data_IF_511004868439
#
_entry.id   IF_511004868439
#
_cell.length_a   1.000
_cell.length_b   1.000
_cell.length_c   1.000
_cell.angle_alpha   90.00
_cell.angle_beta   90.00
_cell.angle_gamma   90.00
#
_symmetry.space_group_name_H-M   'P 1'
#
loop_
_entity.id
_entity.type
_entity.pdbx_description
1 polymer ?
#
# COMPACT_ATOMS: atom_id res chain seq x y z
N UNK A 1 11.88 3.60 -22.64
CA UNK A 1 10.27 4.22 -22.41
C UNK A 1 10.41 5.72 -21.61
N UNK A 2 10.75 5.89 -20.92
CA UNK A 2 10.89 7.57 -20.17
C UNK A 2 10.96 8.61 -21.26
N UNK A 3 12.40 8.28 -21.97
CA UNK A 3 12.99 8.83 -22.89
C UNK A 3 12.75 8.55 -24.45
N UNK A 4 12.00 7.83 -24.52
CA UNK A 4 11.68 6.99 -25.84
C UNK A 4 11.34 8.13 -26.97
N UNK A 5 12.52 7.92 -28.08
CA UNK A 5 11.93 9.32 -29.28
C UNK A 5 12.00 7.97 -30.76
N UNK A 6 11.55 8.36 -31.47
CA UNK A 6 11.65 7.09 -32.63
C UNK A 6 13.25 7.02 -33.16
N UNK A 7 14.21 8.16 -33.18
CA UNK A 7 15.46 7.95 -32.96
C UNK A 7 16.30 7.14 -32.49
N UNK A 8 15.80 6.71 -31.41
CA UNK A 8 16.29 5.50 -30.23
C UNK A 8 15.70 4.26 -30.93
N UNK A 9 14.37 4.23 -31.11
CA UNK A 9 13.77 2.94 -31.59
C UNK A 9 14.46 2.20 -32.76
N UNK A 10 14.67 2.86 -33.88
CA UNK A 10 15.20 3.07 -34.70
C UNK A 10 16.76 2.26 -34.73
N UNK A 11 17.49 3.20 -33.57
CA UNK A 11 18.81 2.63 -33.08
C UNK A 11 18.62 1.27 -32.85
N UNK A 12 17.85 1.24 -31.38
CA UNK A 12 17.87 -0.28 -30.91
C UNK A 12 17.24 -1.87 -31.69
N UNK A 13 16.17 -1.30 -33.04
CA UNK A 13 16.25 -2.29 -33.56
C UNK A 13 17.17 -2.31 -34.25
N UNK A 14 18.31 -1.76 -34.93
CA UNK A 14 19.32 -2.11 -35.99
C UNK A 14 19.90 -3.23 -35.27
N UNK A 15 20.67 -2.79 -34.06
CA UNK A 15 21.22 -3.87 -32.86
C UNK A 15 20.43 -5.14 -32.77
N UNK A 16 19.56 -5.05 -32.64
CA UNK A 16 17.95 -6.37 -31.93
C UNK A 16 18.32 -7.48 -33.18
N UNK A 17 18.12 -6.87 -34.62
CA UNK A 17 17.66 -7.52 -35.60
C UNK A 17 19.25 -8.15 -35.95
N UNK A 18 20.40 -7.75 -35.73
CA UNK A 18 21.34 -8.50 -35.68
C UNK A 18 21.87 -9.52 -35.03
N UNK A 19 21.66 -9.57 -33.53
CA UNK A 19 21.73 -10.79 -33.01
C UNK A 19 21.35 -11.96 -33.26
N UNK A 20 22.57 -13.01 -33.69
CA UNK A 20 22.29 -14.31 -33.74
C UNK A 20 21.90 -14.78 -32.91
N UNK A 21 20.73 -15.35 -32.52
CA UNK A 21 20.12 -16.27 -31.47
C UNK A 21 20.92 -17.76 -31.07
N UNK A 22 21.33 -18.08 -32.21
CA UNK A 22 22.02 -19.37 -32.46
C UNK A 22 23.37 -19.56 -31.41
N UNK A 23 24.05 -18.21 -31.43
CA UNK A 23 24.88 -18.34 -30.30
C UNK A 23 25.33 -18.11 -29.24
N UNK A 24 24.38 -18.58 -28.60
CA UNK A 24 23.46 -18.92 -27.22
C UNK A 24 23.13 -18.47 -26.13
N UNK A 25 22.34 -18.89 -25.24
CA UNK A 25 21.22 -18.84 -24.49
C UNK A 25 21.35 -17.04 -24.25
N UNK A 26 22.30 -16.84 -23.93
CA UNK A 26 22.87 -15.47 -23.47
C UNK A 26 21.94 -14.30 -24.72
N UNK A 27 22.58 -14.66 -26.03
CA UNK A 27 22.00 -14.07 -27.64
C UNK A 27 20.06 -13.82 -27.60
N UNK A 28 19.58 -15.04 -27.45
CA UNK A 28 18.53 -15.60 -27.65
C UNK A 28 17.33 -14.43 -26.70
N UNK A 29 18.29 -14.70 -25.42
CA UNK A 29 17.91 -13.75 -23.93
C UNK A 29 17.68 -12.27 -24.70
N UNK A 30 18.63 -11.95 -25.19
CA UNK A 30 19.12 -10.85 -25.68
C UNK A 30 17.78 -10.28 -26.79
N UNK A 31 18.09 -10.61 -27.41
CA UNK A 31 17.09 -10.96 -28.60
C UNK A 31 15.64 -10.42 -28.22
N UNK A 32 15.30 -11.48 -27.39
CA UNK A 32 14.10 -11.74 -26.77
C UNK A 32 13.54 -10.17 -26.02
N UNK A 33 14.43 -10.48 -25.11
CA UNK A 33 13.99 -8.97 -24.18
C UNK A 33 14.41 -7.63 -24.63
N UNK A 34 15.09 -7.79 -25.68
CA UNK A 34 15.61 -6.09 -26.72
C UNK A 34 14.18 -6.26 -27.46
N UNK A 35 13.09 -6.93 -28.03
CA UNK A 35 12.21 -6.77 -28.60
C UNK A 35 11.25 -6.44 -27.86
N UNK A 36 10.90 -6.85 -26.74
CA UNK A 36 10.22 -6.37 -25.76
C UNK A 36 10.61 -5.38 -25.42
N UNK A 37 11.58 -4.77 -25.20
CA UNK A 37 11.81 -3.31 -24.91
C UNK A 37 11.57 -2.60 -25.76
N UNK A 38 11.80 -2.51 -27.13
CA UNK A 38 11.71 -1.60 -28.36
C UNK A 38 9.77 -1.65 -28.73
N UNK A 39 8.82 -2.78 -28.12
CA UNK A 39 7.54 -2.35 -28.01
C UNK A 39 7.50 -1.64 -27.38
N UNK A 40 7.86 -2.03 -25.87
CA UNK A 40 6.92 -1.37 -24.71
C UNK A 40 7.60 0.07 -25.42
N UNK A 41 9.03 0.25 -25.95
CA UNK A 41 8.77 2.07 -26.01
C UNK A 41 8.31 2.61 -27.07
N UNK A 42 7.93 1.99 -28.04
CA UNK A 42 7.13 2.36 -28.86
C UNK A 42 5.49 2.70 -28.61
N UNK A 43 5.16 2.30 -27.71
CA UNK A 43 3.81 2.60 -26.45
C UNK A 43 3.79 4.12 -25.94
N UNK A 44 5.06 3.69 -25.59
CA UNK A 44 5.60 4.74 -24.29
C UNK A 44 5.80 6.63 -24.84
N UNK A 45 5.80 6.27 -26.28
CA UNK A 45 6.19 7.17 -27.04
C UNK A 45 5.41 8.55 -27.08
N UNK A 46 3.88 7.71 -26.49
CA UNK A 46 3.33 9.05 -26.81
C UNK A 46 2.39 9.17 -24.43
N UNK A 47 2.77 8.54 -23.89
CA UNK A 47 3.07 9.05 -22.42
C UNK A 47 3.64 9.80 -22.03
N UNK A 48 3.47 10.48 -20.76
CA UNK A 48 4.86 11.41 -20.30
C UNK A 48 5.38 10.35 -19.26
N UNK A 49 6.64 10.57 -19.15
CA UNK A 49 7.81 9.82 -18.41
C UNK A 49 6.84 9.83 -16.79
N UNK A 50 7.00 8.44 -16.02
CA UNK A 50 6.79 8.41 -14.97
C UNK A 50 7.48 8.15 -14.13
N UNK A 51 7.40 8.20 -12.70
CA UNK A 51 8.28 7.53 -11.85
C UNK A 51 7.93 6.01 -11.26
N UNK A 52 8.44 5.32 -11.01
CA UNK A 52 7.95 4.10 -10.56
C UNK A 52 9.18 3.27 -9.71
N UNK A 53 8.94 2.89 -8.82
CA UNK A 53 9.76 2.02 -7.73
C UNK A 53 9.64 0.33 -8.04
N UNK A 54 10.80 0.20 -8.40
CA UNK A 54 10.82 -1.24 -8.85
C UNK A 54 11.79 -1.77 -7.97
N UNK A 55 12.73 -1.59 -6.82
CA UNK A 55 13.46 -2.23 -6.16
C UNK A 55 12.59 -2.95 -4.95
N UNK A 56 13.18 -4.16 -4.80
CA UNK A 56 12.57 -5.08 -3.70
C UNK A 56 12.43 -4.73 -2.67
N UNK A 57 11.55 -4.18 -1.20
CA UNK A 57 11.27 -3.21 -0.16
C UNK A 57 12.29 -3.79 0.47
N UNK A 58 13.17 -3.37 1.34
CA UNK A 58 14.39 -3.66 2.65
C UNK A 58 13.40 -3.34 3.67
N UNK A 59 14.52 -4.04 4.50
CA UNK A 59 13.72 -4.53 6.38
C UNK A 59 15.23 -4.74 6.84
N UNK A 60 15.18 -3.35 7.70
CA UNK A 60 16.25 -3.47 8.90
C UNK A 60 16.90 -4.74 9.46
N UNK A 61 18.14 -5.53 9.53
CA UNK A 61 18.39 -7.00 10.12
C UNK A 61 19.69 -6.76 10.64
N UNK A 62 19.41 -6.74 12.16
CA UNK A 62 21.22 -6.89 12.98
C UNK A 62 20.81 -8.33 13.29
N UNK A 63 22.33 -8.62 13.61
CA UNK A 63 22.48 -10.58 14.09
C UNK A 63 23.69 -9.98 14.77
N UNK A 64 23.97 -10.36 15.56
CA UNK A 64 25.33 -10.75 16.46
C UNK A 64 26.15 -11.76 15.99
N UNK A 65 27.20 -11.96 15.93
CA UNK A 65 27.82 -13.29 15.23
C UNK A 65 28.69 -13.50 16.43
N UNK A 66 29.02 -15.09 15.71
CA UNK A 66 29.58 -15.83 17.08
C UNK A 66 30.67 -15.82 17.51
N UNK A 67 31.63 -14.06 17.40
CA UNK A 67 32.50 -13.31 17.68
C UNK A 67 32.01 -12.23 19.23
N UNK A 68 30.71 -12.45 18.74
CA UNK A 68 30.12 -11.13 18.97
C UNK A 68 29.97 -9.50 18.58
N UNK A 69 30.25 -9.51 17.31
CA UNK A 69 30.31 -8.14 16.65
C UNK A 69 28.91 -8.34 16.67
N UNK A 70 28.21 -6.83 16.27
CA UNK A 70 27.18 -6.42 16.08
C UNK A 70 26.77 -6.45 14.01
N UNK A 71 25.91 -7.15 13.61
CA UNK A 71 25.94 -7.11 12.13
C UNK A 71 25.04 -6.16 11.98
N UNK A 72 25.17 -5.42 11.08
CA UNK A 72 23.66 -4.76 10.61
C UNK A 72 23.89 -4.70 8.90
N UNK A 73 22.76 -5.29 8.52
CA UNK A 73 22.61 -5.38 7.29
C UNK A 73 20.96 -4.90 6.82
N UNK A 74 20.61 -4.60 5.51
CA UNK A 74 19.73 -4.50 4.67
C UNK A 74 18.63 -5.77 4.16
N UNK A 75 17.93 -6.23 4.79
CA UNK A 75 17.65 -7.64 4.20
C UNK A 75 15.90 -7.62 3.47
N UNK A 76 15.73 -8.68 2.33
CA UNK A 76 14.57 -8.14 1.94
C UNK A 76 13.11 -8.14 2.57
N UNK A 77 12.66 -7.51 2.69
CA UNK A 77 11.23 -7.59 3.60
C UNK A 77 10.38 -8.57 3.15
N UNK A 78 10.61 -9.56 4.42
CA UNK A 78 9.89 -10.80 4.63
C UNK A 78 8.22 -10.73 3.74
N UNK A 79 7.34 -11.41 3.04
CA UNK A 79 6.13 -10.91 2.79
C UNK A 79 6.15 -10.34 1.72
N UNK A 80 6.90 -8.77 1.34
CA UNK A 80 6.88 -8.23 0.31
C UNK A 80 7.96 -7.95 -0.68
N UNK A 81 7.08 -7.92 -2.10
CA UNK A 81 8.49 -8.33 -2.79
C UNK A 81 8.10 -7.06 -3.90
N UNK A 82 7.09 -6.29 -3.80
CA UNK A 82 6.89 -4.69 -4.79
C UNK A 82 6.16 -3.70 -4.09
N UNK A 83 6.66 -2.31 -4.06
CA UNK A 83 6.16 -1.39 -3.54
C UNK A 83 4.83 -0.83 -3.62
N UNK A 84 3.90 -2.15 -4.03
CA UNK A 84 2.24 -2.29 -4.17
C UNK A 84 1.98 -3.16 -2.65
N UNK A 85 2.82 -4.11 -2.29
CA UNK A 85 2.83 -5.18 -1.55
C UNK A 85 2.68 -4.26 -0.13
N UNK A 86 4.06 -3.59 -0.27
CA UNK A 86 4.88 -2.56 0.92
C UNK A 86 3.58 -1.65 1.34
N UNK A 87 2.62 -0.82 0.35
CA UNK A 87 1.73 0.20 0.36
C UNK A 87 0.49 -0.28 0.96
N UNK A 88 -0.33 -1.14 0.35
CA UNK A 88 -0.65 -2.30 0.85
C UNK A 88 -0.54 -2.53 2.75
N UNK A 89 0.33 -2.73 3.02
CA UNK A 89 1.08 -3.52 4.51
C UNK A 89 0.99 -2.01 5.12
N UNK A 90 1.58 -0.93 4.99
CA UNK A 90 1.64 0.79 5.77
C UNK A 90 0.18 0.85 5.73
N UNK A 91 -0.84 0.48 4.92
CA UNK A 91 -2.40 1.11 4.61
C UNK A 91 -2.99 0.02 6.18
N UNK A 92 -2.88 -1.35 6.30
CA UNK A 92 -3.00 -1.99 7.06
C UNK A 92 -2.88 -1.25 8.15
N UNK A 93 -1.50 -1.01 8.67
CA UNK A 93 -0.62 -0.30 9.88
C UNK A 93 -1.15 -1.56 10.41
N UNK A 94 0.24 -1.49 11.58
CA UNK A 94 0.41 -2.26 12.92
C UNK A 94 -0.18 -1.43 13.87
N UNK A 95 -1.76 -2.02 14.19
CA UNK A 95 -2.26 -0.67 14.80
C UNK A 95 -1.87 -1.57 16.60
N UNK A 96 -1.27 -0.65 17.24
CA UNK A 96 -1.06 -1.41 18.75
C UNK A 96 -1.45 -0.69 19.49
N UNK A 97 -2.67 -1.18 19.64
CA UNK A 97 -4.35 -0.61 20.92
C UNK A 97 -5.75 -0.53 20.42
N UNK A 98 -6.02 -0.52 21.94
CA UNK A 98 -7.53 -0.67 21.35
C UNK A 98 -8.20 0.33 20.20
N UNK A 99 -9.45 0.23 19.52
CA UNK A 99 -9.38 0.82 18.28
C UNK A 99 -10.99 1.18 18.88
N UNK A 100 -11.00 2.67 19.70
CA UNK A 100 -12.46 3.23 19.52
C UNK A 100 -12.87 3.84 18.26
N UNK A 101 -13.51 2.78 17.36
CA UNK A 101 -14.71 3.27 16.13
C UNK A 101 -15.69 4.44 16.34
N UNK A 102 -15.38 5.87 16.50
CA UNK A 102 -15.94 6.91 17.16
C UNK A 102 -17.60 6.71 16.26
N UNK A 103 -17.62 6.26 14.87
CA UNK A 103 -18.80 6.18 14.10
C UNK A 103 -20.23 5.18 14.89
N UNK A 104 -18.90 3.91 14.99
CA UNK A 104 -20.10 3.00 15.50
C UNK A 104 -20.23 2.99 17.36
N UNK A 105 -19.36 3.91 17.56
CA UNK A 105 -18.99 4.43 19.10
C UNK A 105 -20.62 5.11 19.61
N UNK A 106 -20.90 5.86 18.32
CA UNK A 106 -22.07 6.97 18.02
C UNK A 106 -23.21 6.57 17.66
N UNK A 107 -23.04 5.16 16.73
CA UNK A 107 -24.52 4.68 16.52
C UNK A 107 -24.94 3.68 17.67
N UNK A 108 -24.18 2.93 18.22
CA UNK A 108 -24.53 2.21 19.49
C UNK A 108 -25.32 2.87 20.49
N UNK A 109 -24.83 4.35 20.92
CA UNK A 109 -25.13 5.00 21.57
C UNK A 109 -26.63 5.49 21.39
N UNK A 110 -26.70 5.72 19.72
CA UNK A 110 -28.33 5.93 19.46
C UNK A 110 -28.73 5.09 19.58
N UNK A 111 -28.72 3.72 19.09
CA UNK A 111 -29.68 2.87 19.36
C UNK A 111 -29.51 2.63 20.86
N UNK A 112 -28.79 2.74 22.11
CA UNK A 112 -29.29 2.37 23.12
C UNK A 112 -30.46 3.87 23.86
N UNK A 113 -30.13 4.57 23.47
CA UNK A 113 -31.15 5.52 23.57
C UNK A 113 -32.77 5.56 22.64
N UNK A 114 -32.61 4.64 21.55
CA UNK A 114 -33.67 4.50 20.91
C UNK A 114 -34.43 3.14 21.94
N UNK A 115 -33.54 2.77 22.64
CA UNK A 115 -34.35 1.53 23.73
C UNK A 115 -35.13 1.97 24.99
N UNK A 116 -34.11 3.09 24.95
CA UNK A 116 -34.39 3.50 26.50
C UNK A 116 -35.52 4.92 26.45
N UNK A 117 -35.74 5.01 25.12
CA UNK A 117 -36.96 6.08 24.69
C UNK A 117 -38.13 5.18 24.92
N UNK A 118 -37.89 3.87 24.08
CA UNK A 118 -39.35 3.19 24.19
C UNK A 118 -39.35 2.01 25.12
N UNK A 119 -38.87 2.27 26.08
CA UNK A 119 -39.22 1.30 27.73
C UNK A 119 -40.23 2.03 27.91
N UNK A 120 -41.38 0.88 28.57
CA UNK A 120 -42.51 1.86 29.00
C UNK A 120 -42.36 1.45 30.63
N UNK A 121 -41.50 0.43 31.42
CA UNK A 121 -41.39 0.86 32.41
C UNK A 121 -40.33 1.83 33.47
N UNK A 122 -40.18 2.53 32.73
CA UNK A 122 -38.98 3.74 33.04
C UNK A 122 -40.06 5.09 33.04
N UNK A 123 -39.77 5.95 34.23
CA UNK A 123 -40.51 6.57 34.62
C UNK A 123 -40.13 8.21 33.84
N UNK A 124 -40.78 8.90 33.59
CA UNK A 124 -40.55 10.27 33.03
C UNK A 124 -39.40 11.05 33.27
N UNK A 125 -39.51 10.49 34.52
CA UNK A 125 -37.99 12.03 35.34
C UNK A 125 -37.02 11.11 34.71
N UNK A 126 -36.45 9.56 34.83
CA UNK A 126 -35.24 8.96 34.27
C UNK A 126 -35.71 9.22 33.15
N UNK A 127 -36.32 9.16 32.33
CA UNK A 127 -35.76 9.27 30.95
C UNK A 127 -35.50 10.69 30.40
N UNK A 128 -35.78 11.72 31.46
CA UNK A 128 -35.25 13.09 30.77
C UNK A 128 -33.85 13.21 31.53
N UNK A 129 -33.55 12.87 32.71
CA UNK A 129 -31.93 12.47 33.18
C UNK A 129 -31.20 11.50 32.16
N UNK A 130 -31.73 10.57 31.61
CA UNK A 130 -30.78 9.54 30.82
C UNK A 130 -30.98 10.45 29.12
N UNK A 131 -31.48 11.22 28.80
CA UNK A 131 -31.36 12.22 27.59
C UNK A 131 -30.18 13.14 27.42
N UNK A 132 -30.32 13.47 29.02
CA UNK A 132 -29.45 14.58 28.91
C UNK A 132 -27.78 14.01 28.96
N UNK A 133 -27.73 13.10 29.24
CA UNK A 133 -26.20 11.91 29.72
C UNK A 133 -25.92 11.33 28.55
N UNK A 134 -27.19 11.45 27.49
CA UNK A 134 -26.81 11.06 25.90
C UNK A 134 -26.39 12.46 24.97
N UNK A 135 -26.67 13.31 25.72
CA UNK A 135 -26.48 14.49 24.57
C UNK A 135 -25.39 14.83 25.10
N UNK A 136 -24.87 15.10 26.33
CA UNK A 136 -23.16 14.92 26.84
C UNK A 136 -22.47 14.28 25.93
N UNK A 137 -22.67 12.80 26.49
CA UNK A 137 -21.97 11.47 25.38
C UNK A 137 -21.69 11.33 24.25
N UNK A 138 -22.87 12.06 23.18
CA UNK A 138 -22.62 12.36 21.75
C UNK A 138 -21.61 13.70 21.85
N UNK A 139 -21.81 14.49 22.43
CA UNK A 139 -21.08 15.69 22.33
C UNK A 139 -19.54 15.42 22.68
N UNK A 140 -19.44 14.76 23.76
CA UNK A 140 -17.78 14.53 23.88
C UNK A 140 -17.16 13.74 22.99
N UNK A 141 -18.38 12.61 22.50
CA UNK A 141 -17.55 11.62 21.05
C UNK A 141 -17.07 12.19 19.96
N UNK A 142 -17.86 14.13 19.51
CA UNK A 142 -17.42 14.77 18.61
C UNK A 142 -18.55 15.43 17.69
N UNK A 143 -18.56 16.30 18.48
CA UNK A 143 -19.33 17.77 18.02
C UNK A 143 -18.02 18.16 16.86
N UNK A 144 -18.13 19.02 15.71
CA UNK A 144 -17.70 20.02 14.65
C UNK A 144 -17.26 20.95 15.58
#
# INVERSE_FOLDING_TARGET
MNPADQAMVDYMQFYIDRIDPSMGPNYELAKTFGQQLIDNCKEAMVASARYKEVHDPTALHTKIDARGNIVYTEAKRIGVRKLEAYIKEMAVGTRIGPQINVEKARENIGELWMLIKNEPSMSKLSKATLKSVYIEAVRSLGSL
#
